data_IF_226618246153
#
_entry.id   IF_226618246153
#
_cell.length_a   1.000
_cell.length_b   1.000
_cell.length_c   1.000
_cell.angle_alpha   90.00
_cell.angle_beta   90.00
_cell.angle_gamma   90.00
#
_symmetry.space_group_name_H-M   'P 1'
#
loop_
_entity.id
_entity.type
_entity.pdbx_description
1 polymer ?
#
# COMPACT_ATOMS: atom_id res chain seq x y z
N UNK A 1 -1.14 20.31 -0.73
CA UNK A 1 -1.25 20.06 -2.08
C UNK A 1 -0.05 19.50 -2.68
N UNK A 2 0.37 18.58 -2.96
CA UNK A 2 1.40 17.78 -3.62
C UNK A 2 0.96 17.28 -4.95
N UNK A 3 1.70 17.55 -6.20
CA UNK A 3 1.48 16.94 -7.55
C UNK A 3 2.62 16.19 -8.14
N UNK A 4 2.13 15.41 -8.28
CA UNK A 4 3.29 14.52 -9.24
C UNK A 4 3.11 14.38 -10.72
N UNK A 5 3.93 14.66 -11.19
CA UNK A 5 3.91 15.54 -12.83
C UNK A 5 4.39 14.00 -13.33
N UNK A 6 3.76 14.19 -15.22
CA UNK A 6 4.04 13.16 -16.10
C UNK A 6 4.30 11.32 -16.06
N UNK A 7 3.53 11.33 -14.86
CA UNK A 7 3.05 9.77 -14.69
C UNK A 7 2.30 9.00 -15.70
N UNK A 8 2.49 7.68 -15.97
CA UNK A 8 1.60 6.57 -16.28
C UNK A 8 1.01 5.89 -15.17
N UNK A 9 -0.20 6.39 -15.49
CA UNK A 9 -0.90 5.76 -14.12
C UNK A 9 -2.45 4.99 -14.52
N UNK A 10 -2.39 3.98 -13.89
CA UNK A 10 -4.30 3.15 -13.90
C UNK A 10 -4.89 3.41 -12.92
N UNK A 11 -6.07 3.78 -13.61
CA UNK A 11 -7.14 4.12 -12.27
C UNK A 11 -7.83 3.23 -11.59
N UNK A 12 -7.32 1.79 -11.90
CA UNK A 12 -8.34 0.91 -11.17
C UNK A 12 -9.78 0.27 -11.67
N UNK A 13 -9.70 1.08 -12.70
CA UNK A 13 -11.16 1.09 -13.13
C UNK A 13 -11.33 0.33 -14.70
N UNK A 14 -10.31 0.50 -15.83
CA UNK A 14 -10.30 0.59 -17.57
C UNK A 14 -9.14 -0.18 -17.34
N UNK A 15 -9.19 -0.65 -18.75
CA UNK A 15 -7.77 -1.95 -19.49
C UNK A 15 -6.56 -0.54 -19.32
N UNK A 16 -6.83 0.39 -19.86
CA UNK A 16 -6.08 1.36 -20.28
C UNK A 16 -4.88 2.45 -19.08
N UNK A 17 -3.65 2.44 -19.51
CA UNK A 17 -3.12 3.59 -19.01
C UNK A 17 -3.08 4.89 -19.48
N UNK A 18 -3.09 5.72 -18.44
CA UNK A 18 -3.15 7.06 -18.66
C UNK A 18 -1.83 7.84 -18.57
N UNK A 19 -1.71 8.95 -19.36
CA UNK A 19 -0.44 9.67 -19.36
C UNK A 19 -1.22 11.14 -18.36
N UNK A 20 -0.29 11.30 -17.40
CA UNK A 20 -0.30 12.80 -16.99
C UNK A 20 -0.14 12.87 -15.46
N UNK A 21 -0.65 13.98 -15.24
CA UNK A 21 -0.57 14.70 -13.37
C UNK A 21 -1.54 13.91 -12.19
N UNK A 22 -1.04 13.42 -11.10
CA UNK A 22 -2.09 13.29 -10.35
C UNK A 22 -1.45 14.04 -8.93
N UNK A 23 -2.85 14.92 -8.50
CA UNK A 23 -3.30 15.83 -7.25
C UNK A 23 -3.08 15.06 -6.22
N UNK A 24 -2.77 15.55 -4.97
CA UNK A 24 -3.37 15.21 -3.59
C UNK A 24 -3.37 16.59 -2.49
N UNK A 25 -4.48 16.36 -2.56
CA UNK A 25 -4.98 17.86 -1.05
C UNK A 25 -5.54 16.80 -0.06
N UNK A 26 -5.55 17.13 1.33
CA UNK A 26 -5.93 16.51 2.40
C UNK A 26 -6.44 15.09 2.56
N UNK A 27 -5.30 13.95 1.86
CA UNK A 27 -5.53 12.95 1.70
C UNK A 27 -6.36 12.72 0.47
N UNK A 28 -6.76 13.49 -0.24
CA UNK A 28 -7.78 12.76 -1.73
C UNK A 28 -7.11 13.44 -2.75
N UNK A 29 -7.68 13.03 -3.72
CA UNK A 29 -6.95 13.14 -5.18
C UNK A 29 -8.03 14.58 -5.45
N UNK A 30 -7.49 15.61 -5.88
CA UNK A 30 -7.85 16.68 -6.67
C UNK A 30 -7.56 16.61 -8.45
N UNK A 31 -8.66 17.20 -8.78
CA UNK A 31 -8.28 18.18 -10.41
C UNK A 31 -7.23 19.03 -10.51
N UNK A 32 -6.76 19.20 -9.30
CA UNK A 32 -5.69 21.00 -9.42
C UNK A 32 -4.61 20.66 -9.95
N UNK A 33 -4.08 20.98 -10.69
CA UNK A 33 -2.61 21.00 -11.18
C UNK A 33 -1.46 22.13 -10.54
N UNK A 34 -0.62 22.32 -10.39
CA UNK A 34 0.24 23.24 -9.95
C UNK A 34 2.12 22.58 -10.06
N UNK A 35 3.06 23.71 -9.55
CA UNK A 35 4.25 22.75 -9.83
C UNK A 35 4.40 21.75 -8.38
N UNK A 36 4.89 20.57 -9.06
CA UNK A 36 4.88 19.50 -8.50
C UNK A 36 6.22 18.68 -9.21
N UNK A 37 6.60 17.43 -8.54
CA UNK A 37 7.41 16.35 -8.55
C UNK A 37 7.26 15.72 -10.05
N UNK A 38 8.42 16.06 -11.17
CA UNK A 38 8.60 14.79 -12.20
C UNK A 38 9.04 13.73 -11.79
N UNK A 39 7.88 12.75 -12.40
CA UNK A 39 8.30 11.32 -12.26
C UNK A 39 7.50 10.96 -13.80
N UNK A 40 8.50 11.49 -14.56
CA UNK A 40 8.57 10.95 -15.76
C UNK A 40 9.53 9.47 -15.84
N UNK A 41 8.76 8.30 -16.98
CA UNK A 41 9.40 7.32 -17.01
C UNK A 41 8.50 5.97 -15.53
N UNK A 42 8.10 6.83 -14.71
CA UNK A 42 7.45 5.77 -13.44
C UNK A 42 5.90 5.43 -13.80
N UNK A 43 5.33 4.37 -13.03
CA UNK A 43 4.09 4.03 -13.10
C UNK A 43 3.34 3.94 -11.41
N UNK A 44 2.20 4.28 -11.47
CA UNK A 44 1.26 4.25 -10.48
C UNK A 44 0.33 3.59 -10.57
N UNK A 45 -0.36 3.01 -9.88
CA UNK A 45 -1.88 2.07 -9.46
C UNK A 45 -2.32 2.51 -8.06
N UNK A 46 -3.47 2.29 -8.02
CA UNK A 46 -4.22 2.17 -6.70
C UNK A 46 -3.57 1.25 -5.39
N UNK A 47 -3.46 1.52 -4.56
CA UNK A 47 -2.54 0.86 -3.88
C UNK A 47 -3.17 -0.80 -3.49
N UNK A 48 -2.62 -1.34 -3.39
CA UNK A 48 -2.88 -3.20 -3.25
C UNK A 48 -3.77 -3.35 -1.65
N UNK A 49 -4.73 -4.03 -1.93
CA UNK A 49 -5.87 -4.07 -0.52
C UNK A 49 -5.50 -5.74 -0.72
N UNK A 50 -4.94 -6.25 0.50
CA UNK A 50 -4.99 -7.78 0.91
C UNK A 50 -6.01 -7.71 1.62
N UNK A 51 -7.31 -8.18 0.87
CA UNK A 51 -8.56 -8.57 1.58
C UNK A 51 -9.09 -9.70 2.66
N UNK A 52 -7.88 -10.71 3.07
CA UNK A 52 -8.07 -11.77 4.43
C UNK A 52 -6.65 -11.77 4.31
N UNK A 53 -6.42 -11.76 5.53
CA UNK A 53 -4.97 -12.11 6.27
C UNK A 53 -5.02 -12.09 7.92
N UNK A 54 -4.54 -13.26 8.25
CA UNK A 54 -4.41 -13.12 9.78
C UNK A 54 -3.17 -13.12 11.01
N UNK A 55 -2.89 -11.87 10.32
CA UNK A 55 -1.66 -11.06 10.92
C UNK A 55 -1.24 -11.49 12.29
N UNK A 56 -1.86 -11.64 13.33
CA UNK A 56 -1.28 -12.51 14.71
C UNK A 56 -1.09 -14.40 14.60
N UNK A 57 -1.12 -14.71 13.74
CA UNK A 57 -0.41 -16.40 13.06
C UNK A 57 0.89 -16.15 13.15
N UNK A 58 1.80 -16.84 13.20
CA UNK A 58 3.32 -16.90 12.62
C UNK A 58 2.71 -18.16 11.59
N UNK A 59 3.42 -17.71 10.21
CA UNK A 59 3.55 -18.82 9.30
C UNK A 59 4.56 -19.43 9.28
N UNK A 60 5.39 -19.38 10.17
CA UNK A 60 6.74 -20.69 10.57
C UNK A 60 6.20 -21.74 11.50
N UNK A 61 5.06 -21.49 12.08
CA UNK A 61 4.44 -22.45 13.26
C UNK A 61 3.43 -22.64 12.62
N UNK A 62 3.64 -24.73 12.41
CA UNK A 62 2.36 -25.56 11.78
C UNK A 62 1.08 -25.53 12.55
N UNK A 63 1.81 -25.86 14.23
CA UNK A 63 0.69 -26.88 14.85
C UNK A 63 -0.45 -25.49 15.61
N UNK A 64 -1.02 -25.54 15.56
CA UNK A 64 -2.42 -24.86 15.73
C UNK A 64 -2.11 -23.73 17.26
N UNK A 65 -1.99 -25.22 18.38
CA UNK A 65 -1.90 -25.17 19.60
C UNK A 65 -0.85 -23.99 20.26
N UNK A 66 0.52 -24.32 19.49
CA UNK A 66 1.99 -23.56 19.22
C UNK A 66 1.34 -22.19 18.93
N UNK A 67 0.79 -21.81 18.06
CA UNK A 67 0.00 -20.42 17.62
C UNK A 67 -0.03 -19.57 18.77
N UNK A 68 -0.79 -20.07 19.86
CA UNK A 68 -1.26 -19.59 21.00
C UNK A 68 -0.54 -19.38 22.18
N UNK A 69 0.72 -20.15 22.44
CA UNK A 69 1.69 -19.80 22.97
C UNK A 69 2.59 -18.90 23.08
N UNK A 70 2.54 -17.88 22.10
CA UNK A 70 3.10 -16.56 22.17
C UNK A 70 2.52 -15.56 23.08
N UNK A 71 3.32 -14.66 23.93
CA UNK A 71 1.95 -13.42 24.36
C UNK A 71 1.59 -12.58 23.73
N UNK A 72 1.10 -11.66 23.99
CA UNK A 72 -0.05 -10.46 23.41
C UNK A 72 1.49 -9.36 22.80
N UNK A 73 2.34 -9.21 23.61
CA UNK A 73 3.30 -8.21 23.13
C UNK A 73 4.62 -8.51 21.82
N UNK A 74 4.92 -9.79 21.90
CA UNK A 74 5.47 -10.46 20.69
C UNK A 74 4.45 -10.63 19.77
N UNK A 75 3.33 -11.20 19.96
CA UNK A 75 2.02 -11.12 18.94
C UNK A 75 2.13 -9.73 18.12
N UNK A 76 2.24 -8.74 18.99
CA UNK A 76 2.00 -7.15 18.35
C UNK A 76 3.34 -7.01 17.74
N UNK A 77 4.51 -7.23 17.80
CA UNK A 77 5.62 -7.07 17.31
C UNK A 77 5.47 -7.41 16.23
N UNK A 78 6.04 -9.33 16.07
CA UNK A 78 5.60 -9.86 14.96
C UNK A 78 4.36 -9.01 14.01
N UNK A 79 3.02 -8.14 14.21
CA UNK A 79 2.20 -8.21 13.26
C UNK A 79 2.78 -6.70 12.91
N UNK A 80 3.59 -5.42 13.39
CA UNK A 80 4.25 -4.20 13.19
C UNK A 80 5.18 -4.91 12.20
N UNK A 81 5.88 -5.75 12.17
CA UNK A 81 7.04 -6.28 11.20
C UNK A 81 6.42 -7.04 10.15
N UNK A 82 5.45 -7.75 9.85
CA UNK A 82 4.10 -8.18 8.83
C UNK A 82 3.60 -6.84 7.84
N UNK A 83 2.87 -5.90 9.17
CA UNK A 83 2.43 -4.53 8.25
C UNK A 83 3.50 -3.91 7.73
N UNK A 84 4.61 -4.16 8.06
CA UNK A 84 5.83 -2.96 7.60
C UNK A 84 6.38 -3.48 5.78
N UNK A 85 6.48 -5.19 6.16
CA UNK A 85 6.43 -6.03 4.87
C UNK A 85 5.17 -5.31 3.60
N UNK A 86 3.79 -5.44 4.27
CA UNK A 86 2.86 -5.14 3.78
C UNK A 86 3.05 -3.89 2.74
N UNK A 87 3.30 -2.70 3.68
CA UNK A 87 3.41 -1.60 3.07
C UNK A 87 4.72 -1.29 1.70
N UNK A 88 5.57 -2.23 2.25
CA UNK A 88 6.59 -2.41 1.32
C UNK A 88 6.35 -2.76 -0.17
N UNK A 89 5.45 -3.80 0.33
CA UNK A 89 4.87 -4.60 -1.09
C UNK A 89 3.89 -3.56 -1.35
N UNK A 90 3.63 -2.28 -1.32
CA UNK A 90 2.52 -1.66 -1.89
C UNK A 90 0.83 -1.98 -1.46
N UNK A 91 0.68 -2.45 -0.73
CA UNK A 91 -0.36 -2.88 -0.07
C UNK A 91 -0.99 -1.62 1.08
N UNK A 92 -1.93 -0.62 0.58
CA UNK A 92 -2.42 0.30 1.66
C UNK A 92 -3.57 0.45 2.23
#
# INVERSE_FOLDING_TARGET
>A
MRTYKNLTYWDGISDDMIEGDLSVADGIFVKAGGEGRDLSGCYAIPGLIDAHVHMCLNPDISDPLAQAAAGEERIMEEIRERALAMVKAGIT
#
